data_IF_739916250696
#
_entry.id   IF_739916250696
#
_cell.length_a   1.000
_cell.length_b   1.000
_cell.length_c   1.000
_cell.angle_alpha   90.00
_cell.angle_beta   90.00
_cell.angle_gamma   90.00
#
_symmetry.space_group_name_H-M   'P 1'
#
loop_
_entity.id
_entity.type
_entity.pdbx_description
1 polymer ?
#
# COMPACT_ATOMS: atom_id res chain seq x y z
N UNK A 1 -7.89 11.82 12.11
CA UNK A 1 -8.92 11.63 12.84
C UNK A 1 -9.39 9.82 12.17
N UNK A 2 -9.84 10.09 10.97
CA UNK A 2 -10.26 9.21 10.27
C UNK A 2 -9.14 8.15 9.68
N UNK A 3 -7.87 8.33 9.57
CA UNK A 3 -7.12 6.82 9.79
C UNK A 3 -6.99 5.97 11.31
N UNK A 4 -7.43 6.63 12.34
CA UNK A 4 -7.13 6.24 13.63
C UNK A 4 -8.14 5.58 14.18
N UNK A 5 -9.87 6.09 13.25
CA UNK A 5 -10.70 4.92 13.09
C UNK A 5 -10.94 4.04 12.13
N UNK A 6 -10.54 3.84 11.20
CA UNK A 6 -10.40 3.07 10.13
C UNK A 6 -9.21 1.93 10.60
N UNK A 7 -7.83 2.54 10.97
CA UNK A 7 -7.04 1.13 12.16
C UNK A 7 -7.87 0.72 13.09
N UNK A 8 -8.62 1.62 13.89
CA UNK A 8 -9.30 0.65 14.95
C UNK A 8 -10.54 -0.75 14.63
N UNK A 9 -11.18 -0.11 13.54
CA UNK A 9 -12.12 -1.04 13.07
C UNK A 9 -11.19 -2.05 12.12
N UNK A 10 -9.87 -1.76 11.39
CA UNK A 10 -9.30 -3.26 11.27
C UNK A 10 -9.24 -3.91 12.34
N UNK A 11 -8.40 -3.14 13.73
CA UNK A 11 -7.84 -4.08 15.36
C UNK A 11 -9.83 -5.36 15.34
N UNK A 12 -10.80 -4.42 15.35
CA UNK A 12 -12.08 -4.97 16.07
C UNK A 12 -12.49 -5.99 14.85
N UNK A 13 -12.37 -5.75 14.04
CA UNK A 13 -12.71 -7.08 13.03
C UNK A 13 -11.40 -7.87 12.22
N UNK A 14 -10.50 -8.14 13.53
CA UNK A 14 -9.23 -9.22 12.97
C UNK A 14 -9.70 -10.52 13.15
N UNK A 15 -10.29 -10.95 12.33
CA UNK A 15 -10.09 -11.99 11.86
C UNK A 15 -8.97 -12.22 11.01
N UNK A 16 -8.65 -13.54 11.28
CA UNK A 16 -7.38 -14.03 10.51
C UNK A 16 -7.23 -13.95 8.97
N UNK A 17 -7.83 -12.99 8.42
CA UNK A 17 -8.32 -13.01 7.14
C UNK A 17 -7.25 -11.32 6.88
N UNK A 18 -7.06 -10.58 7.63
CA UNK A 18 -6.73 -8.70 7.60
C UNK A 18 -5.16 -9.00 7.88
N UNK A 19 -4.66 -8.47 6.67
CA UNK A 19 -2.96 -8.17 6.85
C UNK A 19 -2.86 -7.04 6.61
N UNK A 20 -1.68 -6.23 7.45
CA UNK A 20 -1.08 -5.33 7.90
C UNK A 20 0.13 -4.95 7.18
N UNK A 21 0.59 -4.04 6.34
CA UNK A 21 2.28 -3.98 5.94
C UNK A 21 2.14 -2.77 6.16
N UNK A 22 3.43 -1.61 7.05
CA UNK A 22 3.82 -0.87 7.18
C UNK A 22 5.25 -0.54 5.87
N UNK A 23 5.15 0.63 4.96
CA UNK A 23 5.95 0.75 4.20
C UNK A 23 6.49 2.63 4.07
N UNK A 24 7.46 2.65 4.09
CA UNK A 24 8.16 3.88 3.97
C UNK A 24 9.22 4.38 3.19
N UNK A 25 9.35 5.28 2.55
CA UNK A 25 10.44 5.28 1.77
C UNK A 25 11.47 6.54 2.43
N UNK A 26 11.20 6.65 4.14
CA UNK A 26 11.91 7.40 4.66
C UNK A 26 13.49 6.37 5.33
N UNK A 27 14.51 6.66 6.15
CA UNK A 27 15.62 5.95 6.88
C UNK A 27 14.79 5.75 8.19
N UNK A 28 13.82 5.33 8.41
CA UNK A 28 12.71 5.44 10.07
C UNK A 28 13.65 3.97 10.23
N UNK A 29 13.68 4.01 11.65
CA UNK A 29 14.37 2.68 12.05
C UNK A 29 12.57 2.42 12.43
N UNK A 30 12.38 0.81 12.47
CA UNK A 30 11.39 -0.36 12.26
C UNK A 30 10.93 0.31 14.05
N UNK A 31 11.46 -0.47 14.83
CA UNK A 31 11.07 -0.41 16.53
C UNK A 31 10.81 0.96 17.02
N UNK A 32 11.44 2.24 16.50
CA UNK A 32 10.72 3.46 17.10
C UNK A 32 9.62 3.70 16.09
N UNK A 33 9.94 3.95 14.93
CA UNK A 33 8.31 4.03 13.79
C UNK A 33 7.38 2.90 14.77
N UNK A 34 7.53 1.77 15.02
CA UNK A 34 6.27 1.05 15.26
C UNK A 34 6.05 1.62 16.92
N UNK A 35 6.58 2.06 17.66
CA UNK A 35 6.28 2.40 19.04
C UNK A 35 5.44 4.00 19.05
N UNK A 36 6.04 4.84 17.30
CA UNK A 36 4.96 6.01 17.17
C UNK A 36 4.11 5.82 16.59
N UNK A 37 3.79 4.89 15.68
CA UNK A 37 2.36 4.44 15.11
C UNK A 37 1.81 4.33 15.98
N UNK A 38 2.50 2.51 17.28
CA UNK A 38 1.48 2.44 18.20
C UNK A 38 0.64 4.25 19.17
N UNK A 39 1.32 4.56 19.62
CA UNK A 39 1.30 5.69 20.37
C UNK A 39 -0.18 6.64 19.59
N UNK A 40 0.23 6.56 17.95
CA UNK A 40 -0.54 7.24 17.17
C UNK A 40 -1.96 6.54 16.88
N UNK A 41 -1.89 5.14 17.01
CA UNK A 41 -3.28 4.57 16.68
C UNK A 41 -4.05 4.12 17.91
N UNK A 42 -3.63 4.43 19.14
CA UNK A 42 -4.43 4.29 20.73
C UNK A 42 -3.27 3.45 21.74
N UNK A 43 -3.16 4.21 22.18
CA UNK A 43 -2.38 3.07 23.55
C UNK A 43 -2.72 1.81 24.04
N UNK A 44 -3.76 1.04 23.27
CA UNK A 44 -4.10 -0.46 23.98
C UNK A 44 -3.52 -1.19 23.37
N UNK A 45 -3.32 -2.16 24.28
CA UNK A 45 -2.12 -3.22 24.19
C UNK A 45 -2.13 -4.07 23.17
N UNK A 46 -3.61 -4.04 22.52
CA UNK A 46 -3.77 -5.44 21.70
C UNK A 46 -3.65 -4.59 20.44
N UNK A 47 -3.72 -2.92 20.43
CA UNK A 47 -3.24 -2.75 19.01
C UNK A 47 -1.51 -2.37 18.94
N UNK A 48 -1.26 -2.13 20.24
CA UNK A 48 0.08 -2.06 20.11
C UNK A 48 0.92 -3.17 19.47
N UNK A 49 0.46 -4.26 20.26
CA UNK A 49 0.91 -5.76 19.88
C UNK A 49 0.73 -6.36 18.57
N UNK A 50 -0.58 -5.63 17.75
CA UNK A 50 -0.83 -6.00 16.32
C UNK A 50 0.13 -5.10 15.56
N UNK A 51 0.82 -3.90 15.83
CA UNK A 51 1.88 -3.05 15.28
C UNK A 51 3.13 -3.33 15.48
N UNK A 52 3.38 -4.25 16.52
CA UNK A 52 5.15 -4.54 16.58
C UNK A 52 5.22 -6.08 16.01
N UNK A 53 4.09 -6.58 15.83
CA UNK A 53 3.98 -8.07 14.70
C UNK A 53 4.11 -7.56 13.41
N UNK A 54 3.39 -6.45 12.84
CA UNK A 54 3.44 -6.31 11.17
C UNK A 54 4.43 -6.49 10.78
N UNK A 55 4.61 -6.56 9.43
CA UNK A 55 5.83 -6.44 8.54
C UNK A 55 6.63 -4.77 8.42
N UNK A 56 7.50 -4.75 8.48
CA UNK A 56 8.19 -3.20 8.31
C UNK A 56 9.20 -2.79 7.24
N UNK A 57 8.70 -2.24 6.06
CA UNK A 57 9.98 -1.64 4.76
C UNK A 57 9.79 -0.62 5.12
N UNK A 58 11.49 -0.03 4.94
CA UNK A 58 11.90 1.33 5.10
C UNK A 58 12.95 1.62 3.33
N UNK A 59 13.40 2.51 3.59
CA UNK A 59 14.11 3.02 2.06
C UNK A 59 15.04 2.29 2.17
N UNK A 60 16.09 1.39 2.62
CA UNK A 60 16.94 0.68 2.14
C UNK A 60 16.32 -0.83 1.76
N UNK A 61 14.85 -1.36 2.31
CA UNK A 61 14.03 -1.87 1.55
C UNK A 61 13.60 -2.06 0.43
N UNK A 62 13.24 -0.71 -0.15
CA UNK A 62 13.18 -0.35 -1.48
C UNK A 62 13.76 0.16 -2.14
N UNK A 63 15.46 0.48 -2.18
CA UNK A 63 16.58 0.76 -2.66
C UNK A 63 16.97 -0.77 -3.43
N UNK A 64 17.16 -1.98 -2.76
CA UNK A 64 17.35 -3.31 -2.88
C UNK A 64 15.73 -3.85 -3.85
N UNK A 65 14.66 -3.51 -3.81
CA UNK A 65 13.83 -4.15 -4.37
C UNK A 65 13.41 -3.22 -6.04
N UNK A 66 14.40 -1.93 -5.92
CA UNK A 66 13.95 -1.21 -6.92
C UNK A 66 15.37 -1.39 -8.02
N UNK A 67 17.00 -1.93 -7.27
CA UNK A 67 18.11 -2.28 -8.09
C UNK A 67 18.32 -1.06 -8.39
N UNK A 68 18.44 0.05 -7.91
CA UNK A 68 19.10 0.63 -7.54
C UNK A 68 20.53 1.87 -7.31
N UNK A 69 21.33 2.26 -7.94
CA UNK A 69 22.33 3.34 -6.79
C UNK A 69 21.58 4.34 -6.65
N UNK A 70 21.40 4.37 -5.16
CA UNK A 70 20.77 5.58 -4.83
C UNK A 70 22.06 6.98 -4.11
N UNK A 71 22.72 6.72 -4.42
CA UNK A 71 23.96 7.36 -3.95
C UNK A 71 24.13 8.24 -5.83
N UNK A 72 24.17 7.74 -6.71
CA UNK A 72 24.71 8.62 -8.02
C UNK A 72 23.48 9.23 -8.48
N UNK A 73 22.03 8.49 -8.15
CA UNK A 73 20.68 9.00 -8.93
C UNK A 73 20.74 10.04 -8.80
N UNK A 74 19.99 10.67 -9.48
CA UNK A 74 19.22 11.97 -9.51
C UNK A 74 17.96 11.93 -8.77
N UNK A 75 17.58 13.16 -8.05
CA UNK A 75 16.01 13.33 -7.41
C UNK A 75 15.20 12.61 -8.10
N UNK A 76 15.22 12.96 -8.91
CA UNK A 76 13.78 12.32 -9.71
C UNK A 76 14.04 10.72 -10.09
N UNK A 77 14.81 10.73 -10.55
CA UNK A 77 15.19 9.04 -10.41
C UNK A 77 14.77 8.11 -9.22
N UNK A 78 15.73 8.77 -7.97
CA UNK A 78 15.54 8.18 -6.48
C UNK A 78 13.64 8.30 -5.99
N UNK A 79 13.06 9.55 -6.54
CA UNK A 79 11.58 9.59 -6.53
C UNK A 79 10.92 8.43 -7.29
N UNK A 80 11.25 8.18 -8.39
CA UNK A 80 10.34 7.22 -8.94
C UNK A 80 10.93 5.70 -8.58
N UNK A 81 12.44 4.92 -8.76
CA UNK A 81 12.59 4.25 -7.62
C UNK A 81 11.93 4.07 -6.13
N UNK A 82 11.77 5.14 -5.73
CA UNK A 82 11.05 4.66 -4.56
C UNK A 82 9.44 4.13 -4.43
N UNK A 83 9.05 4.69 -5.71
CA UNK A 83 7.62 4.13 -5.96
C UNK A 83 7.55 2.81 -6.76
N UNK A 84 8.80 2.34 -7.66
CA UNK A 84 8.98 1.30 -7.84
C UNK A 84 9.10 0.23 -6.65
N UNK A 85 9.84 0.69 -5.78
CA UNK A 85 9.98 -0.27 -4.43
C UNK A 85 9.30 -0.63 -3.47
N UNK A 86 8.62 0.51 -3.96
CA UNK A 86 6.97 0.13 -2.79
C UNK A 86 6.22 -0.84 -3.56
N UNK A 87 5.71 -0.13 -4.73
CA UNK A 87 5.51 -1.65 -5.82
C UNK A 87 5.43 -3.20 -5.79
N UNK A 88 7.41 -3.47 -5.91
CA UNK A 88 7.56 -4.26 -5.99
C UNK A 88 7.68 -4.96 -4.58
N UNK A 89 7.77 -4.42 -3.44
CA UNK A 89 7.93 -5.13 -2.01
C UNK A 89 6.39 -5.36 -2.01
N UNK A 90 5.47 -4.61 -2.49
CA UNK A 90 3.84 -5.33 -2.41
C UNK A 90 3.60 -6.45 -3.16
N UNK A 91 4.25 -6.49 -3.77
CA UNK A 91 4.47 -7.92 -4.92
C UNK A 91 5.08 -9.19 -4.28
N UNK A 92 6.00 -8.78 -3.51
CA UNK A 92 6.44 -9.91 -2.80
C UNK A 92 5.49 -10.15 -1.50
N UNK A 93 4.87 -9.04 -1.04
CA UNK A 93 3.85 -9.35 0.35
C UNK A 93 2.89 -10.68 -0.63
N UNK A 94 2.57 -10.03 -1.56
CA UNK A 94 1.49 -10.59 -2.00
C UNK A 94 1.64 -12.04 -2.87
N UNK A 95 2.92 -12.18 -3.12
CA UNK A 95 3.24 -13.54 -3.86
C UNK A 95 3.21 -14.77 -2.19
N UNK A 96 4.28 -13.75 -1.31
CA UNK A 96 4.45 -14.44 0.07
C UNK A 96 2.93 -15.27 0.54
N UNK A 97 2.04 -14.25 0.79
CA UNK A 97 0.74 -14.58 1.27
C UNK A 97 -0.27 -15.36 0.35
N UNK A 98 0.10 -15.11 -0.93
CA UNK A 98 -0.83 -16.29 -1.83
C UNK A 98 0.16 -17.68 -1.88
N UNK A 99 1.52 -17.43 -1.56
CA UNK A 99 2.17 -18.91 -1.77
C UNK A 99 1.67 -19.47 -0.61
N UNK A 100 1.75 -19.04 0.86
CA UNK A 100 1.18 -20.09 2.42
C UNK A 100 0.07 -20.18 1.98
N UNK A 101 -0.92 -19.50 1.47
CA UNK A 101 -2.10 -19.75 1.35
C UNK A 101 -2.61 -20.49 0.66
N UNK A 102 -1.52 -21.18 -0.67
CA UNK A 102 -1.99 -22.16 -1.36
C UNK A 102 -2.77 -22.02 -2.26
N UNK A 103 -3.69 -20.67 -2.50
CA UNK A 103 -4.77 -19.92 -3.12
C UNK A 103 -3.89 -18.86 -4.14
N UNK A 104 -4.88 -18.88 -5.53
CA UNK A 104 -4.39 -18.01 -6.52
C UNK A 104 -5.11 -16.14 -6.12
N UNK A 105 -4.39 -15.83 -4.76
CA UNK A 105 -5.48 -14.46 -4.20
C UNK A 105 -5.11 -12.94 -5.31
N UNK A 106 -6.35 -12.93 -6.05
CA UNK A 106 -6.51 -11.85 -7.32
C UNK A 106 -5.27 -10.78 -6.17
N UNK A 107 -4.02 -9.92 -7.12
CA UNK A 107 -3.90 -8.63 -6.56
C UNK A 107 -4.49 -7.38 -5.94
N UNK A 108 -5.98 -7.60 -6.70
CA UNK A 108 -7.18 -6.29 -6.32
C UNK A 108 -7.51 -6.84 -4.96
N UNK A 109 -7.04 -7.41 -3.98
CA UNK A 109 -7.26 -7.54 -2.79
C UNK A 109 -6.30 -7.02 -1.86
N UNK A 110 -5.51 -6.56 -2.51
CA UNK A 110 -4.23 -5.82 -1.80
C UNK A 110 -4.30 -4.34 -1.80
N UNK A 111 -4.61 -3.46 -1.19
CA UNK A 111 -4.62 -2.09 -1.28
C UNK A 111 -3.51 -1.24 -0.80
N UNK A 112 -2.85 0.06 -1.35
CA UNK A 112 -1.94 1.10 -1.29
C UNK A 112 -2.68 2.34 -0.59
N UNK A 113 -2.66 2.45 0.41
CA UNK A 113 -3.08 3.79 0.90
C UNK A 113 -1.33 4.76 0.92
N UNK A 114 -1.38 5.65 0.19
CA UNK A 114 -0.53 6.52 -0.08
C UNK A 114 -1.15 7.73 -0.64
N UNK A 115 -0.68 8.84 -0.08
CA UNK A 115 -0.72 10.20 -0.85
C UNK A 115 0.49 10.88 -2.22
N UNK A 116 1.23 9.85 -2.37
CA UNK A 116 1.98 10.68 -3.32
C UNK A 116 1.50 9.67 -4.82
N UNK A 117 0.96 10.59 -5.43
CA UNK A 117 0.58 10.38 -6.84
C UNK A 117 1.37 8.71 -7.50
N UNK A 118 2.98 9.05 -7.05
CA UNK A 118 3.88 8.54 -7.94
C UNK A 118 3.64 6.89 -7.69
N UNK A 119 3.58 6.56 -6.20
CA UNK A 119 3.89 5.73 -5.45
C UNK A 119 2.10 4.78 -5.68
N UNK A 120 1.26 5.75 -5.68
CA UNK A 120 -0.31 5.43 -6.40
C UNK A 120 -0.31 4.30 -7.83
N UNK A 121 0.33 5.38 -8.92
CA UNK A 121 1.16 4.71 -10.27
C UNK A 121 1.14 3.43 -10.00
N UNK A 122 2.15 3.31 -9.68
CA UNK A 122 3.26 2.14 -9.60
C UNK A 122 2.59 1.12 -9.21
N UNK A 123 1.63 1.06 -7.95
CA UNK A 123 1.22 -0.13 -7.40
C UNK A 123 0.21 -0.08 -8.26
N UNK A 124 -0.62 0.26 -9.19
CA UNK A 124 -1.76 0.53 -10.13
C UNK A 124 -1.06 -0.35 -10.79
N UNK A 125 0.10 0.14 -11.55
CA UNK A 125 0.44 -0.88 -12.72
C UNK A 125 0.47 -2.49 -12.55
N UNK A 126 0.50 -2.52 -11.31
CA UNK A 126 1.16 -4.16 -11.02
C UNK A 126 -0.45 -4.52 -10.38
N UNK A 127 -1.61 -3.99 -10.26
CA UNK A 127 -2.73 -4.89 -10.52
C UNK A 127 -3.45 -4.54 -8.95
N UNK A 128 -2.66 -3.88 -8.27
CA UNK A 128 -3.23 -3.34 -6.73
C UNK A 128 -4.17 -2.22 -6.76
N UNK A 129 -4.80 -2.53 -5.80
CA UNK A 129 -5.82 -1.28 -5.66
C UNK A 129 -5.07 -0.25 -4.69
N UNK A 130 -5.76 1.15 -4.86
CA UNK A 130 -5.18 2.30 -4.59
C UNK A 130 -6.43 3.02 -3.66
N UNK A 131 -5.85 3.91 -2.26
CA UNK A 131 -6.76 4.86 -1.85
C UNK A 131 -5.88 5.94 -1.85
N UNK A 132 -6.15 7.32 -2.30
CA UNK A 132 -5.75 8.44 -2.38
C UNK A 132 -6.52 8.87 -0.85
N UNK A 133 -5.50 9.26 0.47
CA UNK A 133 -5.60 9.92 1.64
C UNK A 133 -6.18 11.14 1.57
N UNK A 134 -5.48 12.26 0.79
CA UNK A 134 -5.83 13.48 0.65
C UNK A 134 -7.39 13.80 -0.45
N UNK A 135 -7.65 12.87 -0.48
CA UNK A 135 -8.73 13.02 -1.51
C UNK A 135 -10.34 13.39 -1.31
N UNK A 136 -11.19 14.23 -1.11
CA UNK A 136 -12.26 14.75 -0.36
C UNK A 136 -13.17 13.22 0.23
N UNK A 137 -13.15 12.39 -0.71
CA UNK A 137 -13.89 11.52 -0.52
C UNK A 137 -13.57 10.59 0.35
N UNK A 138 -12.14 10.90 0.87
CA UNK A 138 -11.59 9.54 1.73
C UNK A 138 -11.96 9.05 2.95
N UNK A 139 -12.68 9.48 3.66
CA UNK A 139 -13.88 8.79 4.60
C UNK A 139 -14.59 8.07 4.13
N UNK A 140 -15.46 8.50 3.23
CA UNK A 140 -16.25 7.13 2.64
C UNK A 140 -15.79 6.42 1.92
N UNK A 141 -14.77 6.57 1.69
CA UNK A 141 -14.04 5.65 0.46
C UNK A 141 -13.70 4.34 2.06
N UNK A 142 -12.91 5.09 2.88
CA UNK A 142 -12.10 4.33 3.84
C UNK A 142 -13.34 3.56 4.57
N UNK A 143 -14.88 3.68 4.77
CA UNK A 143 -16.01 3.58 4.93
C UNK A 143 -16.81 2.15 4.54
N UNK A 144 -16.54 2.80 3.36
CA UNK A 144 -16.94 1.39 2.06
C UNK A 144 -15.78 0.37 2.11
N UNK A 145 -14.81 0.38 1.80
CA UNK A 145 -14.14 -0.47 2.46
C UNK A 145 -13.71 -1.41 3.95
N UNK A 146 -13.80 -0.57 4.46
CA UNK A 146 -14.00 -1.21 5.99
C UNK A 146 -15.08 -1.99 6.05
N UNK A 147 -16.31 -1.49 5.56
CA UNK A 147 -17.83 -2.51 5.65
C UNK A 147 -17.89 -3.60 4.68
N UNK A 148 -17.12 -3.93 3.65
CA UNK A 148 -16.55 -5.16 3.05
C UNK A 148 -15.68 -5.87 3.28
N UNK A 149 -15.06 -5.67 5.02
CA UNK A 149 -14.49 -6.35 5.69
C UNK A 149 -15.03 -7.65 6.19
N UNK A 150 -14.95 -8.80 6.23
CA UNK A 150 -13.83 -10.01 5.23
C UNK A 150 -14.84 -10.32 4.58
N UNK A 151 -15.15 -9.14 3.13
CA UNK A 151 -16.13 -10.52 2.47
C UNK A 151 -14.89 -10.61 1.34
N UNK A 152 -15.63 -11.67 0.46
CA UNK A 152 -14.74 -12.13 -1.09
C UNK A 152 -14.80 -11.19 -1.83
N UNK A 153 -15.30 -9.91 -1.83
CA UNK A 153 -15.39 -9.23 -3.00
C UNK A 153 -14.12 -8.11 -3.02
N UNK A 154 -13.96 -7.83 -4.19
CA UNK A 154 -12.66 -7.47 -4.95
C UNK A 154 -13.52 -5.81 -4.58
N UNK A 155 -12.61 -4.60 -3.83
CA UNK A 155 -13.25 -3.55 -3.77
C UNK A 155 -12.57 -2.88 -4.79
N UNK A 156 -12.97 -1.90 -6.04
CA UNK A 156 -12.04 -1.05 -6.61
C UNK A 156 -12.97 -0.04 -6.63
N UNK A 157 -12.60 1.43 -5.94
CA UNK A 157 -13.39 2.63 -5.53
C UNK A 157 -12.48 3.93 -6.46
N UNK A 158 -11.59 3.90 -7.05
CA UNK A 158 -10.86 4.48 -7.73
C UNK A 158 -10.14 3.89 -8.92
N UNK A 159 -10.94 4.47 -10.40
CA UNK A 159 -10.31 4.59 -11.38
C UNK A 159 -9.91 5.74 -11.66
N UNK A 160 -8.60 6.53 -11.34
CA UNK A 160 -7.70 7.51 -11.60
C UNK A 160 -7.87 7.21 -13.24
N UNK A 161 -8.60 8.35 -13.95
CA UNK A 161 -7.99 8.27 -15.15
C UNK A 161 -6.89 9.22 -15.71
N UNK A 162 -5.67 8.53 -14.98
CA UNK A 162 -4.89 8.39 -15.73
C UNK A 162 -4.70 8.02 -17.46
N UNK A 163 -4.66 8.97 -18.27
CA UNK A 163 -4.52 8.76 -19.83
C UNK A 163 -2.92 8.28 -20.37
N UNK A 164 -2.90 7.12 -20.24
CA UNK A 164 -1.41 6.73 -21.02
C UNK A 164 -1.22 7.58 -22.10
N UNK A 165 -0.17 8.71 -21.93
CA UNK A 165 0.22 9.41 -22.44
C UNK A 165 1.53 8.55 -23.62
N UNK A 166 1.03 7.28 -23.76
CA UNK A 166 2.29 6.23 -24.51
C UNK A 166 1.42 5.58 -25.71
N UNK A 167 -0.16 5.73 -26.15
CA UNK A 167 -0.53 5.24 -27.09
C UNK A 167 -0.28 5.16 -28.22
N UNK A 168 0.72 4.73 -29.33
CA UNK A 168 0.82 5.46 -30.05
C UNK A 168 -0.57 4.62 -30.92
N UNK A 169 -1.17 6.03 -31.12
CA UNK A 169 -1.96 5.71 -32.10
C UNK A 169 -1.83 4.80 -33.84
N UNK A 170 -2.54 3.93 -33.73
CA UNK A 170 -2.71 2.41 -34.67
C UNK A 170 -3.67 3.22 -35.47
N UNK A 171 -3.43 4.59 -36.52
CA UNK A 171 -4.39 4.96 -37.88
C UNK A 171 -5.03 3.73 -38.20
N UNK A 172 -6.24 3.42 -37.91
CA UNK A 172 -7.04 2.44 -38.91
C UNK A 172 -7.85 3.24 -39.78
N UNK A 173 -7.07 3.97 -40.79
CA UNK A 173 -7.76 4.01 -41.97
C UNK A 173 -7.27 2.90 -43.10
N UNK A 174 -7.81 1.97 -43.49
CA UNK A 174 -7.59 1.17 -45.06
C UNK A 174 -8.58 0.36 -45.11
#
# INVERSE_FOLDING_TARGET
MQHRQFFSSLCGNFSASISITFITAASYKEMPTKNILSIFFGADINKKLMISMKPFYNRNDLIIAAGIDYQTASNEERVNAMAKGKAAVMNNVWRTISGHAGLAIPQQNFVLIDDNPINRFAAMRRGFQVINPAAADYASVLSLFTSKLPATNIFSPHRDNYCDTDCPVKSVYS
#
